data_IF_880301231665
#
_entry.id   IF_880301231665
#
_cell.length_a   1.000
_cell.length_b   1.000
_cell.length_c   1.000
_cell.angle_alpha   90.00
_cell.angle_beta   90.00
_cell.angle_gamma   90.00
#
_symmetry.space_group_name_H-M   'P 1'
#
loop_
_entity.id
_entity.type
_entity.pdbx_description
1 polymer ?
#
# COMPACT_ATOMS: atom_id res chain seq x y z
N UNK A 1 45.31 -40.78 27.59
CA UNK A 1 46.48 -38.97 27.37
C UNK A 1 46.07 -38.44 26.10
N UNK A 2 44.91 -37.60 25.53
CA UNK A 2 44.11 -36.11 25.97
C UNK A 2 45.87 -34.88 25.60
N UNK A 3 45.27 -34.17 24.87
CA UNK A 3 45.86 -32.91 24.73
C UNK A 3 46.66 -32.81 23.26
N UNK A 4 45.73 -32.85 22.11
CA UNK A 4 46.39 -32.05 20.89
C UNK A 4 45.33 -31.81 20.10
N UNK A 5 44.79 -31.02 20.30
CA UNK A 5 43.76 -29.61 19.47
C UNK A 5 43.77 -28.78 20.33
N UNK A 6 44.84 -27.62 20.37
CA UNK A 6 44.16 -26.06 20.13
C UNK A 6 44.96 -25.01 19.42
N UNK A 7 44.53 -24.80 18.07
CA UNK A 7 45.56 -23.72 17.42
C UNK A 7 44.63 -23.59 16.02
N UNK A 8 43.86 -23.03 16.33
CA UNK A 8 42.89 -21.85 15.36
C UNK A 8 42.38 -20.75 15.99
N UNK A 9 42.89 -20.03 16.63
CA UNK A 9 41.81 -18.56 16.74
C UNK A 9 42.46 -17.55 15.58
N UNK A 10 41.83 -18.13 14.59
CA UNK A 10 41.92 -16.63 13.52
C UNK A 10 40.38 -16.37 13.10
N UNK A 11 40.43 -14.61 13.24
CA UNK A 11 39.59 -14.04 12.33
C UNK A 11 38.27 -14.16 11.86
N UNK A 12 37.35 -13.71 13.01
CA UNK A 12 36.22 -13.57 12.56
C UNK A 12 35.30 -12.52 13.64
N UNK A 13 34.72 -11.16 13.52
CA UNK A 13 34.26 -10.53 12.40
C UNK A 13 34.23 -8.98 12.86
N UNK A 14 34.93 -8.02 12.36
CA UNK A 14 34.56 -6.90 12.91
C UNK A 14 33.49 -5.84 11.90
N UNK A 15 32.95 -6.37 13.06
CA UNK A 15 31.39 -5.89 12.79
C UNK A 15 31.24 -4.11 12.76
N UNK A 16 30.75 -3.71 11.50
CA UNK A 16 31.02 -2.28 11.46
C UNK A 16 29.25 -1.82 12.24
N UNK A 17 29.84 -0.96 13.28
CA UNK A 17 28.75 -0.77 14.28
C UNK A 17 27.90 0.54 13.90
N UNK A 18 27.98 0.89 12.38
CA UNK A 18 27.51 2.41 11.97
C UNK A 18 26.54 2.16 10.65
N UNK A 19 25.18 1.91 11.90
CA UNK A 19 24.13 2.55 11.03
C UNK A 19 22.84 2.77 12.34
N UNK A 20 23.22 2.34 13.33
CA UNK A 20 22.39 2.23 14.61
C UNK A 20 22.11 3.89 15.22
N UNK A 21 22.73 5.22 14.92
CA UNK A 21 22.93 6.60 15.01
C UNK A 21 21.79 7.20 14.09
N UNK A 22 21.42 6.76 13.57
CA UNK A 22 20.71 7.05 12.41
C UNK A 22 19.09 7.21 12.66
N UNK A 23 18.40 6.20 13.47
CA UNK A 23 17.34 6.84 14.31
C UNK A 23 17.22 6.78 15.42
N UNK A 24 17.80 7.57 16.35
CA UNK A 24 17.45 8.37 17.66
C UNK A 24 16.27 9.25 17.46
N UNK A 25 15.57 9.55 18.12
CA UNK A 25 14.40 10.39 18.25
C UNK A 25 14.45 11.10 19.22
N UNK A 26 15.62 11.11 20.21
CA UNK A 26 15.84 12.24 21.56
C UNK A 26 16.75 13.12 21.60
N UNK A 27 17.37 13.87 19.96
CA UNK A 27 18.09 14.61 20.04
C UNK A 27 17.39 15.84 19.47
N UNK A 28 16.26 16.21 20.14
CA UNK A 28 15.67 17.46 19.39
C UNK A 28 15.94 18.74 21.04
N UNK A 29 16.67 19.71 20.58
CA UNK A 29 16.87 20.14 21.75
C UNK A 29 15.65 21.40 22.31
N UNK A 30 15.60 21.41 23.96
CA UNK A 30 15.03 22.41 24.53
C UNK A 30 15.06 23.38 24.16
N UNK A 31 14.00 24.08 23.53
CA UNK A 31 13.63 25.35 23.54
C UNK A 31 12.71 26.35 24.57
N UNK A 32 13.44 26.59 25.83
CA UNK A 32 12.99 27.08 26.27
C UNK A 32 11.79 28.78 25.85
N UNK A 33 10.44 28.28 26.15
CA UNK A 33 9.35 28.57 26.12
C UNK A 33 9.14 30.75 27.33
N UNK A 34 9.50 31.47 26.48
CA UNK A 34 9.34 32.40 27.61
C UNK A 34 7.56 32.64 27.49
N UNK A 35 7.03 32.78 29.33
CA UNK A 35 6.17 33.04 30.05
C UNK A 35 6.16 34.73 29.87
N UNK A 36 4.89 35.59 29.24
CA UNK A 36 4.06 36.14 30.15
C UNK A 36 3.34 37.39 29.13
N UNK A 37 2.03 38.26 29.27
CA UNK A 37 1.19 37.42 30.17
C UNK A 37 -0.31 38.50 29.72
N UNK A 38 -1.42 38.24 30.74
CA UNK A 38 -2.82 38.73 30.79
C UNK A 38 -3.15 39.35 29.37
N UNK A 39 -4.30 39.01 29.40
CA UNK A 39 -5.70 39.17 29.73
C UNK A 39 -6.52 40.62 29.21
N UNK A 40 -7.40 41.61 28.32
CA UNK A 40 -8.66 40.97 28.31
C UNK A 40 -8.83 42.26 27.71
N UNK A 41 -10.24 42.43 27.12
CA UNK A 41 -11.54 41.82 26.19
C UNK A 41 -11.76 42.67 25.29
N UNK A 42 -13.18 42.32 24.34
CA UNK A 42 -13.68 43.39 23.44
C UNK A 42 -14.33 44.33 23.87
N UNK A 43 -15.10 45.27 22.90
CA UNK A 43 -15.52 45.19 21.14
C UNK A 43 -15.21 46.78 21.00
N UNK A 44 -16.40 46.68 19.26
CA UNK A 44 -16.43 48.29 18.69
C UNK A 44 -16.59 47.32 17.05
N UNK A 45 -17.63 48.36 16.85
CA UNK A 45 -18.78 47.86 15.68
C UNK A 45 -18.09 49.03 14.40
N UNK A 46 -18.33 48.71 13.62
CA UNK A 46 -17.91 49.18 11.87
C UNK A 46 -17.69 50.87 11.78
N UNK A 47 -17.29 51.26 10.30
CA UNK A 47 -17.72 51.72 9.66
C UNK A 47 -17.84 51.12 8.30
N UNK A 48 -18.64 51.03 7.23
CA UNK A 48 -18.62 50.81 5.60
C UNK A 48 -17.64 51.28 4.62
N UNK A 49 -16.92 50.72 4.25
CA UNK A 49 -15.76 51.36 2.99
C UNK A 49 -16.17 51.11 1.94
N UNK A 50 -16.71 52.33 0.84
CA UNK A 50 -17.34 52.09 -0.31
C UNK A 50 -15.95 51.23 -1.21
N UNK A 51 -16.14 50.36 -2.16
CA UNK A 51 -15.59 49.57 -3.70
C UNK A 51 -14.54 50.74 -4.29
N UNK A 52 -13.20 50.47 -4.08
CA UNK A 52 -12.50 51.45 -4.90
C UNK A 52 -12.62 50.99 -6.02
N UNK A 53 -12.62 52.13 -7.22
CA UNK A 53 -12.60 51.87 -8.73
C UNK A 53 -11.42 51.43 -9.41
N UNK A 54 -11.65 50.35 -10.87
CA UNK A 54 -11.10 50.12 -11.36
C UNK A 54 -9.78 50.36 -12.21
N UNK A 55 -8.54 50.32 -12.61
CA UNK A 55 -8.66 50.54 -13.68
C UNK A 55 -7.91 49.52 -14.39
N UNK A 56 -8.03 49.68 -15.56
CA UNK A 56 -7.88 49.13 -17.22
C UNK A 56 -6.31 49.19 -16.79
N UNK A 57 -5.77 47.83 -17.20
CA UNK A 57 -4.57 47.88 -17.47
C UNK A 57 -3.96 46.12 -18.17
N UNK A 58 -3.85 46.95 -19.92
CA UNK A 58 -3.50 46.24 -21.35
C UNK A 58 -2.91 45.31 -21.04
N UNK A 59 -3.28 43.91 -21.67
CA UNK A 59 -2.27 42.92 -21.54
C UNK A 59 -0.62 42.69 -22.39
N UNK A 60 0.56 42.35 -21.68
CA UNK A 60 1.46 42.69 -22.40
C UNK A 60 1.78 41.19 -23.40
N UNK A 61 1.61 41.90 -24.89
CA UNK A 61 1.82 40.57 -25.96
C UNK A 61 3.04 40.05 -25.79
N UNK A 62 3.85 39.04 -25.83
CA UNK A 62 4.81 38.67 -26.13
C UNK A 62 4.78 36.90 -26.05
N UNK A 63 4.64 36.95 -27.70
CA UNK A 63 4.53 35.25 -28.02
C UNK A 63 5.55 34.66 -28.01
N UNK A 64 6.47 33.85 -27.27
CA UNK A 64 7.59 33.20 -27.15
C UNK A 64 7.71 31.92 -28.72
N UNK A 65 8.98 32.19 -29.47
CA UNK A 65 8.15 31.15 -30.28
C UNK A 65 8.50 29.31 -30.28
N UNK A 66 7.37 28.83 -30.86
CA UNK A 66 7.31 27.31 -30.70
C UNK A 66 8.37 26.48 -31.06
N UNK A 67 8.96 26.17 -30.39
CA UNK A 67 9.98 25.40 -30.85
C UNK A 67 9.86 24.34 -31.76
N UNK A 68 9.75 23.82 -32.49
CA UNK A 68 9.23 23.09 -33.76
C UNK A 68 10.07 21.51 -33.14
N UNK A 69 9.47 20.48 -32.46
CA UNK A 69 9.74 19.33 -32.41
C UNK A 69 10.50 18.44 -33.63
N UNK A 70 11.37 17.50 -33.06
CA UNK A 70 12.31 16.91 -34.02
C UNK A 70 11.38 15.92 -34.78
N UNK A 71 11.24 15.09 -35.94
CA UNK A 71 10.47 14.26 -36.28
C UNK A 71 10.54 12.98 -35.58
N UNK A 72 9.83 12.14 -35.39
CA UNK A 72 9.83 10.88 -34.05
C UNK A 72 10.03 9.85 -35.39
N UNK A 73 11.27 9.60 -35.40
CA UNK A 73 11.80 8.23 -36.00
C UNK A 73 10.84 6.87 -35.68
N UNK A 74 9.87 6.41 -36.71
CA UNK A 74 8.94 5.80 -36.83
C UNK A 74 9.75 4.19 -36.79
N UNK A 75 10.23 3.74 -35.68
CA UNK A 75 11.12 1.71 -35.57
C UNK A 75 10.30 0.89 -36.12
N UNK A 76 10.25 0.56 -37.24
CA UNK A 76 9.97 -0.68 -37.80
C UNK A 76 9.51 -1.54 -36.73
N UNK A 77 8.64 -2.72 -37.04
CA UNK A 77 8.50 -3.85 -36.04
C UNK A 77 9.31 -5.32 -36.49
N UNK A 78 10.33 -5.14 -35.89
CA UNK A 78 10.75 -6.28 -36.09
C UNK A 78 9.73 -7.72 -35.51
N UNK A 79 9.95 -8.25 -36.78
CA UNK A 79 9.13 -9.70 -37.05
C UNK A 79 9.56 -10.87 -36.00
N UNK A 80 9.11 -11.10 -34.70
CA UNK A 80 9.42 -12.40 -34.26
C UNK A 80 8.72 -13.49 -34.78
N UNK A 81 8.83 -14.17 -35.54
CA UNK A 81 8.38 -16.08 -35.75
C UNK A 81 8.32 -16.41 -34.77
N UNK A 82 7.12 -17.53 -34.95
CA UNK A 82 6.68 -18.47 -33.67
C UNK A 82 7.96 -19.71 -33.57
N UNK A 83 9.10 -20.04 -32.79
CA UNK A 83 9.44 -21.06 -33.11
C UNK A 83 8.21 -21.64 -32.42
N UNK A 84 7.46 -23.02 -33.43
CA UNK A 84 6.98 -24.22 -32.70
C UNK A 84 7.79 -24.70 -32.27
N UNK A 85 7.96 -25.03 -31.19
CA UNK A 85 8.33 -26.41 -30.12
C UNK A 85 7.14 -27.44 -30.21
N UNK A 86 7.28 -28.12 -31.27
CA UNK A 86 6.69 -29.55 -30.70
C UNK A 86 6.84 -30.28 -29.83
N UNK A 87 6.27 -30.46 -29.02
CA UNK A 87 5.64 -31.47 -27.70
C UNK A 87 5.11 -33.12 -28.22
N UNK A 88 6.12 -33.92 -28.28
CA UNK A 88 5.23 -34.90 -28.45
C UNK A 88 4.30 -35.72 -27.41
N UNK A 89 3.62 -36.00 -28.17
CA UNK A 89 2.40 -36.53 -27.39
C UNK A 89 2.90 -37.88 -26.49
N UNK A 90 2.29 -38.20 -25.18
CA UNK A 90 2.49 -39.51 -24.64
C UNK A 90 1.51 -40.36 -25.01
N UNK A 91 2.26 -41.67 -25.28
CA UNK A 91 1.41 -42.71 -26.22
C UNK A 91 0.24 -43.06 -24.61
N UNK A 92 -1.04 -43.38 -25.87
CA UNK A 92 -2.00 -44.68 -25.20
C UNK A 92 -1.60 -45.80 -25.05
N UNK A 93 -1.67 -45.69 -23.46
CA UNK A 93 -1.70 -46.31 -22.53
C UNK A 93 -3.09 -47.82 -22.02
N UNK A 94 -3.59 -48.89 -22.93
CA UNK A 94 -4.25 -49.40 -22.61
C UNK A 94 -5.62 -49.65 -21.58
N UNK A 95 -6.29 -48.96 -21.99
CA UNK A 95 -8.03 -49.97 -21.29
C UNK A 95 -8.08 -51.09 -21.04
N UNK A 96 -7.55 -51.01 -19.43
CA UNK A 96 -8.25 -52.10 -18.71
C UNK A 96 -9.46 -52.09 -18.44
N UNK A 97 -10.42 -52.53 -18.80
CA UNK A 97 -11.99 -52.85 -18.13
C UNK A 97 -11.71 -53.49 -17.31
N UNK A 98 -11.94 -52.98 -15.83
CA UNK A 98 -12.11 -53.81 -14.47
C UNK A 98 -13.84 -53.57 -14.23
N UNK A 99 -14.14 -55.12 -14.34
CA UNK A 99 -15.62 -54.85 -14.41
C UNK A 99 -16.31 -54.58 -13.08
N UNK A 100 -17.78 -54.22 -12.58
CA UNK A 100 -18.51 -53.51 -12.00
C UNK A 100 -18.11 -54.06 -10.75
N UNK A 101 -17.89 -53.32 -9.59
CA UNK A 101 -17.95 -53.19 -8.23
C UNK A 101 -18.99 -51.96 -7.68
N UNK A 102 -20.33 -53.06 -6.81
CA UNK A 102 -21.37 -52.12 -6.34
C UNK A 102 -21.07 -50.36 -5.76
N UNK A 103 -22.23 -49.70 -6.19
CA UNK A 103 -22.64 -48.32 -5.52
C UNK A 103 -22.17 -48.53 -3.94
N UNK A 104 -20.85 -47.46 -4.05
CA UNK A 104 -20.69 -47.36 -2.23
C UNK A 104 -21.84 -46.25 -2.11
N UNK A 105 -22.07 -46.73 -0.89
CA UNK A 105 -23.48 -46.31 0.03
C UNK A 105 -23.42 -44.64 -0.16
N UNK A 106 -24.17 -43.82 -0.83
CA UNK A 106 -24.36 -42.47 -1.10
C UNK A 106 -23.71 -41.68 0.48
N UNK A 107 -22.15 -41.13 0.36
CA UNK A 107 -21.69 -40.61 1.91
C UNK A 107 -22.84 -39.35 1.83
N UNK A 108 -23.67 -39.34 2.66
CA UNK A 108 -24.58 -38.21 3.60
C UNK A 108 -23.38 -37.18 3.81
N UNK A 109 -22.21 -36.32 3.62
CA UNK A 109 -21.20 -36.17 4.28
C UNK A 109 -19.94 -35.56 2.90
N UNK A 110 -20.28 -35.90 1.92
CA UNK A 110 -19.03 -34.80 1.02
C UNK A 110 -19.12 -33.62 0.95
N UNK A 111 -18.00 -33.22 1.81
CA UNK A 111 -16.76 -32.26 2.01
C UNK A 111 -17.23 -31.70 1.06
N UNK A 112 -17.70 -30.40 0.93
CA UNK A 112 -17.83 -28.87 -0.09
C UNK A 112 -16.89 -28.48 -0.13
N UNK A 113 -15.85 -28.72 -0.79
CA UNK A 113 -14.31 -27.76 -0.82
C UNK A 113 -14.82 -27.02 -1.65
N UNK A 114 -14.70 -25.53 -0.93
CA UNK A 114 -15.38 -24.22 -1.69
C UNK A 114 -14.69 -24.34 -2.79
N UNK A 115 -15.02 -23.72 -3.97
CA UNK A 115 -14.11 -23.29 -5.20
C UNK A 115 -13.95 -21.72 -5.04
N UNK A 116 -12.78 -22.02 -4.33
CA UNK A 116 -11.53 -20.52 -3.81
C UNK A 116 -11.60 -20.01 -5.51
N UNK A 117 -11.30 -20.35 -6.61
CA UNK A 117 -11.28 -19.53 -7.58
C UNK A 117 -12.39 -19.16 -8.02
N UNK A 118 -13.55 -19.06 -8.28
CA UNK A 118 -14.71 -18.47 -8.24
C UNK A 118 -14.86 -17.61 -7.40
N UNK A 119 -14.51 -17.21 -5.80
CA UNK A 119 -14.44 -16.54 -4.91
C UNK A 119 -13.58 -15.46 -5.25
N UNK A 120 -12.24 -16.34 -5.67
CA UNK A 120 -11.28 -14.81 -5.74
C UNK A 120 -12.03 -14.33 -7.22
N UNK A 121 -12.46 -14.93 -8.04
CA UNK A 121 -12.53 -13.85 -9.44
C UNK A 121 -13.81 -13.41 -9.30
N UNK A 122 -14.98 -13.56 -8.46
CA UNK A 122 -15.59 -12.62 -7.69
C UNK A 122 -15.54 -11.40 -6.54
N UNK A 123 -14.30 -11.72 -6.21
CA UNK A 123 -14.16 -10.51 -5.05
C UNK A 123 -13.25 -9.65 -6.16
N UNK A 124 -12.05 -10.54 -7.17
CA UNK A 124 -11.15 -9.41 -7.88
C UNK A 124 -12.52 -8.50 -8.79
N UNK A 125 -13.53 -9.32 -9.28
CA UNK A 125 -14.91 -8.20 -10.28
C UNK A 125 -15.38 -7.17 -9.47
N UNK A 126 -15.61 -7.65 -7.61
CA UNK A 126 -15.87 -6.41 -7.11
C UNK A 126 -14.92 -4.87 -6.73
N UNK A 127 -13.84 -5.52 -6.38
CA UNK A 127 -12.98 -4.36 -6.19
C UNK A 127 -12.16 -3.79 -7.72
N UNK A 128 -12.64 -4.40 -8.80
CA UNK A 128 -12.42 -3.62 -9.88
C UNK A 128 -13.39 -2.44 -10.05
N UNK A 129 -14.64 -2.64 -10.07
CA UNK A 129 -15.95 -2.33 -9.86
C UNK A 129 -15.84 -0.88 -9.00
N UNK A 130 -15.03 -0.76 -7.42
CA UNK A 130 -14.51 0.15 -6.62
C UNK A 130 -13.28 1.03 -7.18
N UNK A 131 -12.69 0.23 -8.03
CA UNK A 131 -11.29 1.30 -8.95
C UNK A 131 -11.61 1.73 -9.85
N UNK A 132 -10.90 3.63 -9.54
CA UNK A 132 -11.26 4.48 -10.16
C UNK A 132 -10.86 4.56 -11.45
N UNK A 133 -11.00 5.07 -12.38
CA UNK A 133 -10.31 5.44 -13.73
C UNK A 133 -8.80 6.21 -13.39
N UNK A 134 -7.68 5.78 -13.80
CA UNK A 134 -6.60 6.04 -13.70
C UNK A 134 -6.19 7.95 -13.68
N UNK A 135 -7.16 8.35 -14.78
CA UNK A 135 -6.83 9.88 -14.99
C UNK A 135 -7.26 11.00 -13.92
N UNK A 136 -8.46 10.09 -13.07
CA UNK A 136 -9.41 10.60 -12.15
C UNK A 136 -8.79 10.52 -10.59
N UNK A 137 -7.44 9.59 -10.64
CA UNK A 137 -6.35 9.56 -9.30
C UNK A 137 -5.50 9.93 -9.51
N UNK A 138 -5.14 10.45 -10.84
CA UNK A 138 -3.86 11.62 -11.49
C UNK A 138 -4.37 12.70 -10.34
N UNK A 139 -3.77 13.37 -9.61
CA UNK A 139 -4.41 14.60 -8.71
C UNK A 139 -5.24 14.37 -8.08
N UNK A 140 -5.84 13.19 -7.28
CA UNK A 140 -7.15 13.40 -6.28
C UNK A 140 -6.37 13.43 -5.42
N UNK A 141 -5.25 13.48 -5.10
CA UNK A 141 -4.17 14.00 -3.41
C UNK A 141 -2.95 14.71 -3.69
N UNK A 142 -2.42 15.99 -2.65
CA UNK A 142 -1.59 16.59 -3.21
C UNK A 142 -0.23 15.70 -2.30
N UNK A 143 -0.19 14.44 -1.64
CA UNK A 143 0.17 13.89 -0.37
C UNK A 143 0.18 12.23 -0.14
N UNK A 144 0.89 11.64 -0.43
CA UNK A 144 0.57 9.74 -0.42
C UNK A 144 1.35 9.52 0.64
N UNK A 145 0.65 8.34 1.59
CA UNK A 145 1.16 7.84 2.79
C UNK A 145 1.07 6.50 2.17
N UNK A 146 2.30 5.57 1.86
CA UNK A 146 2.48 4.39 2.04
C UNK A 146 2.43 3.58 3.41
N UNK A 147 1.49 2.96 4.16
CA UNK A 147 1.68 2.32 5.45
C UNK A 147 1.54 0.83 5.39
N UNK A 148 2.85 0.15 5.85
CA UNK A 148 3.16 -1.09 5.98
C UNK A 148 2.67 -1.21 7.35
N UNK A 149 2.36 -3.00 7.08
CA UNK A 149 1.38 -3.35 7.83
C UNK A 149 2.19 -4.59 8.07
N UNK A 150 2.43 -4.78 9.72
CA UNK A 150 2.65 -6.22 10.05
C UNK A 150 2.31 -6.43 11.06
N UNK A 151 1.69 -7.66 11.34
CA UNK A 151 1.27 -8.59 12.18
C UNK A 151 1.83 -9.96 13.11
N UNK A 152 2.50 -9.54 14.36
CA UNK A 152 3.21 -10.40 15.01
C UNK A 152 2.26 -11.30 16.08
N UNK A 153 0.89 -10.49 16.19
CA UNK A 153 -0.01 -11.33 17.33
C UNK A 153 -0.72 -11.95 16.71
N UNK A 154 -1.31 -12.98 17.69
CA UNK A 154 -2.18 -13.58 16.62
C UNK A 154 -3.51 -13.13 16.76
N UNK A 155 -4.15 -13.82 15.68
CA UNK A 155 -5.56 -13.11 14.71
C UNK A 155 -6.71 -12.80 16.21
N UNK A 156 -6.89 -11.52 16.97
CA UNK A 156 -7.91 -11.72 18.10
C UNK A 156 -9.33 -12.40 17.66
N UNK A 157 -9.75 -12.28 16.16
CA UNK A 157 -10.83 -13.34 15.63
C UNK A 157 -10.59 -14.59 16.03
N UNK A 158 -9.64 -14.99 16.12
CA UNK A 158 -9.39 -16.30 15.93
C UNK A 158 -9.06 -16.73 17.75
N UNK A 159 -8.71 -15.89 18.46
CA UNK A 159 -8.37 -15.98 20.05
C UNK A 159 -9.36 -16.09 20.87
N UNK A 160 -10.57 -15.02 20.73
CA UNK A 160 -11.87 -15.38 20.98
C UNK A 160 -12.38 -16.94 20.56
N UNK A 161 -12.79 -17.70 21.25
CA UNK A 161 -13.62 -19.08 21.11
C UNK A 161 -15.19 -18.38 20.64
N UNK A 162 -15.16 -17.19 19.08
CA UNK A 162 -16.30 -16.80 18.85
C UNK A 162 -17.55 -17.59 18.03
N UNK A 163 -18.30 -17.90 18.77
CA UNK A 163 -19.71 -18.83 18.37
C UNK A 163 -19.61 -18.81 16.90
N UNK A 164 -19.53 -19.86 16.38
CA UNK A 164 -19.34 -20.45 14.87
C UNK A 164 -20.52 -20.25 14.04
N UNK A 165 -21.11 -18.76 13.79
CA UNK A 165 -22.01 -18.46 13.11
C UNK A 165 -22.58 -17.16 12.41
N UNK A 166 -21.06 -16.17 12.58
CA UNK A 166 -21.58 -15.28 12.22
C UNK A 166 -21.27 -15.08 10.91
N UNK A 167 -21.99 -15.90 9.85
CA UNK A 167 -21.64 -15.98 8.31
C UNK A 167 -21.43 -14.97 7.62
N UNK A 168 -21.03 -14.18 7.42
CA UNK A 168 -20.69 -12.38 6.53
C UNK A 168 -19.29 -12.24 6.48
N UNK A 169 -18.22 -13.02 7.10
CA UNK A 169 -16.83 -12.27 6.75
C UNK A 169 -16.16 -13.82 5.92
N UNK A 170 -15.73 -13.60 5.25
CA UNK A 170 -15.19 -14.42 4.20
C UNK A 170 -13.63 -14.64 4.75
N UNK A 171 -13.86 -15.73 5.80
CA UNK A 171 -12.47 -16.26 6.42
C UNK A 171 -11.78 -15.37 7.69
N UNK A 172 -10.80 -15.68 8.24
CA UNK A 172 -10.04 -15.02 9.28
C UNK A 172 -8.98 -14.05 8.95
N UNK A 173 -9.83 -13.21 8.67
CA UNK A 173 -8.77 -12.01 8.07
C UNK A 173 -9.03 -10.87 9.39
N UNK A 174 -7.86 -10.42 9.89
CA UNK A 174 -8.18 -9.30 10.65
C UNK A 174 -8.89 -7.86 10.03
N UNK A 175 -9.21 -7.31 10.77
CA UNK A 175 -10.16 -6.39 10.71
C UNK A 175 -8.84 -5.19 10.95
N UNK A 176 -9.48 -4.42 9.96
CA UNK A 176 -8.75 -2.48 9.99
C UNK A 176 -10.18 -1.76 9.78
N UNK A 177 -9.82 -0.67 10.57
CA UNK A 177 -10.30 0.48 10.08
C UNK A 177 -9.58 1.53 9.66
N UNK A 178 -9.79 2.42 8.78
CA UNK A 178 -9.15 3.52 7.83
C UNK A 178 -10.28 4.89 7.63
N UNK A 179 -9.44 5.68 8.71
CA UNK A 179 -10.69 6.72 8.83
C UNK A 179 -9.18 8.03 8.09
N UNK A 180 -10.19 8.87 6.57
CA UNK A 180 -9.48 9.52 6.16
C UNK A 180 -10.49 10.79 6.37
N UNK A 181 -11.08 11.15 6.95
CA UNK A 181 -12.19 12.17 7.01
C UNK A 181 -11.02 13.32 7.45
N UNK A 182 -10.11 12.97 8.50
CA UNK A 182 -9.47 14.43 8.77
C UNK A 182 -8.38 14.76 8.14
N UNK A 183 -8.18 13.95 6.77
CA UNK A 183 -7.25 14.33 5.82
C UNK A 183 -7.39 14.61 4.13
N UNK A 184 -8.50 14.77 3.95
CA UNK A 184 -9.16 15.17 2.41
C UNK A 184 -7.97 15.38 1.13
N UNK A 185 -7.05 15.92 1.86
CA UNK A 185 -5.58 16.33 0.79
C UNK A 185 -4.82 14.69 0.77
N UNK A 186 -5.29 13.63 1.15
CA UNK A 186 -4.21 12.62 1.21
C UNK A 186 -4.64 11.34 1.09
N UNK A 187 -3.95 10.91 0.06
CA UNK A 187 -3.96 9.31 0.02
C UNK A 187 -3.85 8.48 0.33
N UNK A 188 -3.94 7.14 1.01
CA UNK A 188 -3.21 6.03 1.60
C UNK A 188 -2.98 5.00 1.01
N UNK A 189 -2.03 4.32 0.68
CA UNK A 189 -1.23 3.48 -0.19
C UNK A 189 -1.02 2.41 1.28
N UNK A 190 -1.91 0.92 1.31
CA UNK A 190 -1.83 0.26 2.22
C UNK A 190 -0.40 -1.16 1.63
N UNK A 191 0.24 -1.67 2.24
CA UNK A 191 1.21 -2.49 1.99
C UNK A 191 0.99 -3.76 3.07
N UNK A 192 0.51 -5.07 2.60
CA UNK A 192 0.08 -5.60 3.82
C UNK A 192 0.72 -6.88 3.24
N UNK A 193 1.24 -8.16 4.35
CA UNK A 193 1.79 -9.48 4.05
C UNK A 193 0.78 -10.41 4.09
N UNK A 194 -0.33 -10.14 5.12
CA UNK A 194 -0.99 -11.01 5.94
C UNK A 194 -2.85 -10.36 5.54
N UNK A 195 -4.25 -11.50 4.82
CA UNK A 195 -5.24 -11.10 5.27
C UNK A 195 -5.71 -10.45 5.74
N UNK A 196 -6.36 -8.88 5.09
CA UNK A 196 -6.60 -8.22 5.78
C UNK A 196 -8.27 -7.45 5.26
N UNK A 197 -9.51 -7.42 6.25
CA UNK A 197 -10.42 -7.18 5.77
C UNK A 197 -10.81 -5.53 6.40
N UNK A 198 -10.67 -4.38 5.63
CA UNK A 198 -11.05 -2.97 5.59
C UNK A 198 -12.28 -2.75 5.64
N UNK A 199 -12.27 -1.60 6.48
CA UNK A 199 -13.45 -0.23 6.06
C UNK A 199 -12.88 0.80 6.46
N UNK A 200 -13.31 1.41 5.06
CA UNK A 200 -12.91 3.09 4.62
C UNK A 200 -13.62 4.41 5.00
N UNK A 201 -13.15 5.07 5.69
CA UNK A 201 -13.86 6.56 5.86
C UNK A 201 -13.44 7.28 5.23
N UNK A 202 -14.19 8.62 4.17
CA UNK A 202 -13.80 9.74 3.49
C UNK A 202 -14.65 10.61 3.84
N UNK A 203 -14.29 12.01 3.91
CA UNK A 203 -14.83 13.15 3.42
C UNK A 203 -13.94 13.85 2.47
N UNK A 204 -14.64 13.99 1.33
CA UNK A 204 -16.36 13.98 1.40
C UNK A 204 -16.22 12.27 1.08
N UNK A 205 -17.14 11.48 1.41
CA UNK A 205 -17.44 10.23 1.41
C UNK A 205 -17.24 9.48 0.00
N UNK A 206 -17.64 10.18 -1.43
CA UNK A 206 -17.53 9.96 -2.80
C UNK A 206 -15.85 10.19 -3.16
N UNK A 207 -14.86 10.19 -2.18
CA UNK A 207 -13.53 11.16 -2.70
C UNK A 207 -13.00 9.62 -3.56
N UNK A 208 -12.84 10.19 -4.78
CA UNK A 208 -12.13 9.05 -5.59
C UNK A 208 -10.41 8.85 -5.30
N UNK A 209 -10.12 7.71 -5.54
CA UNK A 209 -9.12 7.19 -5.15
C UNK A 209 -8.11 7.04 -3.86
N UNK A 210 -9.29 7.88 -2.74
CA UNK A 210 -8.48 7.78 -1.47
C UNK A 210 -7.63 6.52 -0.79
N UNK A 211 -7.50 5.75 -1.25
CA UNK A 211 -7.11 4.41 -0.91
C UNK A 211 -6.43 3.09 -2.25
N UNK A 212 -5.02 3.21 -2.22
CA UNK A 212 -4.85 1.85 -2.99
C UNK A 212 -4.34 0.76 -1.95
N UNK A 213 -4.14 -0.62 -2.41
CA UNK A 213 -4.20 -1.37 -1.29
C UNK A 213 -2.90 -2.75 -2.26
N UNK A 214 -1.56 -2.54 -1.86
CA UNK A 214 -0.32 -3.62 -2.43
C UNK A 214 -0.66 -4.68 -1.41
N UNK A 215 -0.99 -6.26 -1.36
CA UNK A 215 -0.73 -7.52 -0.48
C UNK A 215 -0.13 -7.93 -1.12
N UNK A 216 0.54 -9.00 -0.13
CA UNK A 216 1.39 -10.37 -0.47
C UNK A 216 0.06 -11.63 -0.41
N UNK A 217 -0.74 -11.19 0.31
CA UNK A 217 -2.97 -11.69 0.79
C UNK A 217 -3.81 -11.30 -0.30
N UNK A 218 -4.61 -11.94 0.18
CA UNK A 218 -6.24 -11.84 -0.20
C UNK A 218 -6.80 -10.44 0.66
N UNK A 219 -7.33 -9.55 0.69
CA UNK A 219 -8.00 -8.34 1.30
C UNK A 219 -9.37 -8.30 0.84
N UNK A 220 -10.20 -7.63 1.74
CA UNK A 220 -11.87 -7.52 1.59
C UNK A 220 -11.68 -5.72 2.09
N UNK A 221 -12.61 -5.14 1.41
CA UNK A 221 -13.10 -3.99 1.76
C UNK A 221 -14.77 -4.16 1.84
N UNK A 222 -14.89 -3.83 3.17
CA UNK A 222 -16.38 -4.33 3.36
C UNK A 222 -17.56 -2.54 2.87
N UNK A 223 -17.53 -1.95 2.86
CA UNK A 223 -17.45 -0.39 2.55
C UNK A 223 -17.17 0.43 1.57
N UNK A 224 -16.85 -0.94 0.35
CA UNK A 224 -16.33 -0.07 -0.86
C UNK A 224 -17.49 0.15 -2.04
N UNK A 225 -17.02 1.39 -2.61
CA UNK A 225 -17.92 1.82 -3.27
C UNK A 225 -17.47 2.78 -4.72
N UNK A 226 -17.61 3.39 -5.63
CA UNK A 226 -17.36 3.48 -7.25
C UNK A 226 -15.71 4.23 -6.80
N UNK A 227 -15.30 4.49 -7.23
CA UNK A 227 -14.26 4.87 -6.70
C UNK A 227 -13.28 5.17 -6.09
N UNK A 228 -13.67 4.61 -4.72
CA UNK A 228 -12.94 4.55 -3.73
C UNK A 228 -11.05 4.22 -4.04
N UNK A 229 -10.80 2.91 -4.48
CA UNK A 229 -9.19 2.46 -4.50
C UNK A 229 -9.03 3.38 -5.93
N UNK A 230 -7.66 3.94 -5.69
CA UNK A 230 -6.90 4.51 -6.53
C UNK A 230 -6.42 3.10 -7.44
N UNK A 231 -6.63 2.15 -7.20
CA UNK A 231 -5.81 0.92 -7.44
C UNK A 231 -5.92 -0.05 -6.53
N UNK A 232 -5.16 -1.25 -6.84
CA UNK A 232 -4.99 -2.58 -6.33
C UNK A 232 -3.33 -3.61 -6.93
N UNK A 233 -3.04 -4.14 -6.10
CA UNK A 233 -2.06 -5.35 -6.47
C UNK A 233 -1.75 -6.33 -5.62
N UNK A 234 -2.74 -7.52 -5.82
CA UNK A 234 -2.50 -8.32 -4.89
C UNK A 234 -2.06 -9.59 -5.12
N UNK A 235 -0.96 -10.45 -5.01
CA UNK A 235 -0.64 -11.91 -5.96
C UNK A 235 -1.39 -12.69 -5.11
N UNK A 236 -2.95 -12.86 -4.26
CA UNK A 236 -4.10 -13.80 -4.39
C UNK A 236 -4.83 -13.17 -5.48
N UNK A 237 -4.42 -12.12 -6.35
CA UNK A 237 -5.73 -11.65 -6.98
C UNK A 237 -4.64 -11.55 -8.31
N UNK A 238 -3.81 -12.62 -8.59
CA UNK A 238 -2.79 -12.77 -10.05
C UNK A 238 -1.69 -11.50 -9.74
N UNK A 239 -1.65 -10.82 -9.37
CA UNK A 239 -0.49 -9.48 -9.53
C UNK A 239 1.27 -10.81 -9.23
N UNK A 240 1.68 -10.22 -10.51
CA UNK A 240 2.95 -11.51 -10.65
C UNK A 240 4.19 -10.97 -9.11
N UNK A 241 4.45 -10.01 -8.71
CA UNK A 241 5.14 -9.13 -7.79
C UNK A 241 4.04 -7.99 -6.88
N UNK A 242 4.37 -8.07 -6.15
CA UNK A 242 3.90 -7.00 -4.63
C UNK A 242 5.44 -6.36 -3.63
N UNK A 243 4.68 -5.14 -3.24
CA UNK A 243 5.97 -4.58 -2.59
C UNK A 243 5.94 -5.58 -1.28
N UNK A 244 6.98 -5.65 -1.08
CA UNK A 244 7.39 -5.95 0.36
C UNK A 244 7.05 -4.60 1.51
N UNK A 245 6.47 -5.35 2.70
CA UNK A 245 6.19 -4.28 3.71
C UNK A 245 7.90 -4.10 4.12
N UNK A 246 7.83 -2.62 4.38
CA UNK A 246 9.97 -2.46 4.45
C UNK A 246 9.75 -2.62 6.52
N UNK A 247 9.86 -3.73 6.73
CA UNK A 247 10.36 -3.59 7.84
C UNK A 247 11.64 -3.87 8.71
N UNK A 248 12.38 -3.26 9.05
CA UNK A 248 14.31 -3.05 9.58
C UNK A 248 14.58 -4.57 9.76
N UNK A 249 13.63 -5.67 10.46
CA UNK A 249 13.92 -6.95 11.01
C UNK A 249 13.93 -7.67 9.85
N UNK A 250 13.30 -7.28 8.69
CA UNK A 250 13.35 -7.94 7.30
C UNK A 250 14.40 -7.44 5.97
N UNK A 251 14.70 -6.60 6.26
CA UNK A 251 15.40 -5.56 5.42
C UNK A 251 16.36 -6.07 4.60
N UNK A 252 16.41 -5.78 3.29
CA UNK A 252 17.87 -6.44 2.53
C UNK A 252 17.58 -5.71 1.59
N UNK A 253 18.97 -5.73 0.85
CA UNK A 253 18.53 -4.90 -0.82
C UNK A 253 17.98 -5.04 -1.79
N UNK A 254 17.46 -6.63 -2.14
CA UNK A 254 16.19 -6.88 -2.78
C UNK A 254 14.93 -6.68 -2.06
N UNK A 255 14.59 -5.39 -1.00
CA UNK A 255 13.48 -5.89 -0.24
C UNK A 255 13.30 -4.28 -0.57
N UNK A 256 14.53 -3.60 -0.30
CA UNK A 256 14.52 -1.91 -0.86
C UNK A 256 13.73 -1.80 -1.98
N UNK A 257 14.71 -2.51 -3.13
CA UNK A 257 14.60 -2.39 -4.53
C UNK A 257 13.35 -2.46 -4.48
N UNK A 258 12.51 -3.48 -4.56
CA UNK A 258 11.04 -4.03 -4.66
C UNK A 258 10.29 -2.89 -3.75
N UNK A 259 10.45 -2.10 -2.88
CA UNK A 259 9.81 -1.46 -2.07
C UNK A 259 9.58 -0.38 -2.96
N UNK A 260 11.16 0.38 -3.26
CA UNK A 260 10.84 1.96 -3.77
C UNK A 260 10.38 1.92 -5.73
N UNK A 261 10.47 0.86 -5.96
CA UNK A 261 9.74 0.72 -7.83
C UNK A 261 8.30 0.48 -7.12
N UNK A 262 8.14 0.22 -6.38
CA UNK A 262 6.32 0.15 -6.13
C UNK A 262 6.09 1.90 -5.41
N UNK A 263 6.96 2.18 -4.35
CA UNK A 263 6.56 3.74 -4.49
C UNK A 263 6.26 4.52 -5.66
N UNK A 264 7.64 4.21 -6.66
CA UNK A 264 7.08 4.63 -7.80
C UNK A 264 6.40 4.77 -8.59
N UNK A 265 5.94 3.29 -8.73
CA UNK A 265 4.72 3.15 -9.37
C UNK A 265 3.41 4.26 -8.97
N UNK A 266 3.16 3.84 -7.31
CA UNK A 266 2.09 4.26 -7.13
C UNK A 266 1.99 6.14 -6.51
N UNK A 267 3.54 6.91 -7.01
CA UNK A 267 3.45 8.10 -6.97
C UNK A 267 3.45 8.49 -8.59
N UNK A 268 3.76 7.59 -9.56
CA UNK A 268 2.91 7.86 -10.82
C UNK A 268 1.65 7.59 -11.24
N UNK A 269 1.23 6.85 -10.63
CA UNK A 269 -0.69 6.67 -10.48
C UNK A 269 -1.16 8.01 -9.89
N UNK A 270 -0.33 8.59 -9.04
CA UNK A 270 -1.37 9.69 -8.09
C UNK A 270 -0.55 11.31 -8.96
N UNK A 271 0.08 11.05 -9.97
CA UNK A 271 0.79 12.10 -10.15
C UNK A 271 1.61 12.89 -9.31
N UNK A 272 2.70 12.39 -8.42
CA UNK A 272 2.97 12.88 -7.27
C UNK A 272 4.17 12.46 -7.73
N UNK A 273 5.64 13.99 -7.63
CA UNK A 273 6.97 13.49 -7.16
C UNK A 273 7.10 12.39 -5.53
N UNK A 274 8.31 11.82 -5.62
CA UNK A 274 8.31 10.84 -4.53
C UNK A 274 9.01 11.91 -3.36
N UNK A 275 8.67 13.33 -2.87
CA UNK A 275 8.81 14.01 -1.96
C UNK A 275 7.66 14.53 -1.59
N UNK A 276 6.60 13.92 -2.17
CA UNK A 276 5.04 14.27 -1.36
C UNK A 276 4.93 12.39 -1.33
N UNK A 277 5.70 11.64 -0.70
CA UNK A 277 5.18 10.48 -0.28
C UNK A 277 6.09 10.40 1.10
N UNK A 278 4.96 9.49 2.19
CA UNK A 278 5.23 8.90 2.70
C UNK A 278 5.02 7.53 3.52
N UNK A 279 6.22 6.97 3.82
CA UNK A 279 6.18 5.46 4.32
C UNK A 279 6.13 5.68 6.37
N UNK A 280 5.17 4.85 6.71
CA UNK A 280 4.89 4.79 8.12
C UNK A 280 4.66 2.89 8.27
N UNK A 281 5.27 2.48 9.14
CA UNK A 281 5.23 0.95 9.87
C UNK A 281 4.37 0.83 11.10
N UNK A 282 3.66 0.08 10.72
CA UNK A 282 2.67 0.06 12.13
C UNK A 282 2.43 -1.58 12.39
N UNK A 283 2.94 -2.08 13.69
CA UNK A 283 2.29 -3.60 13.98
C UNK A 283 1.49 -3.45 14.66
N UNK A 284 0.27 -4.90 14.10
CA UNK A 284 -0.84 -4.93 14.90
C UNK A 284 -1.93 -4.01 15.06
N UNK A 285 -1.74 -3.20 14.34
CA UNK A 285 -3.31 -1.42 14.10
C UNK A 285 -4.87 -2.55 13.90
N UNK A 286 -4.99 -2.34 14.69
CA UNK A 286 -7.18 -2.47 14.33
C UNK A 286 -7.81 -1.55 14.01
N UNK A 287 -6.64 0.11 13.92
CA UNK A 287 -7.32 1.08 13.91
C UNK A 287 -6.34 2.09 13.33
N UNK A 288 -6.08 2.60 11.95
CA UNK A 288 -5.43 3.96 11.44
C UNK A 288 -6.83 5.34 11.56
N UNK A 289 -5.85 6.33 11.48
CA UNK A 289 -6.71 7.51 10.94
C UNK A 289 -5.74 8.42 10.57
N UNK A 290 -5.73 9.41 9.50
CA UNK A 290 -5.31 10.79 9.29
C UNK A 290 -5.54 11.71 9.76
N UNK A 291 -5.03 12.62 10.38
CA UNK A 291 -5.70 14.00 10.74
C UNK A 291 -4.22 14.75 10.39
N UNK A 292 -4.59 15.58 9.53
CA UNK A 292 -3.72 16.08 8.51
C UNK A 292 -2.78 15.30 8.14
N UNK A 293 -1.50 15.78 8.78
CA UNK A 293 -0.37 14.87 8.66
C UNK A 293 0.25 14.10 9.77
N UNK A 294 -0.42 14.05 10.50
CA UNK A 294 -0.35 12.88 11.54
C UNK A 294 -0.84 11.65 11.60
N UNK A 295 -0.69 10.43 11.42
CA UNK A 295 -1.09 9.02 11.48
C UNK A 295 -1.46 8.80 12.97
N UNK A 296 -2.54 8.32 13.31
CA UNK A 296 -3.37 7.82 15.00
C UNK A 296 -3.63 6.38 14.26
N UNK A 297 -3.09 6.01 15.35
CA UNK A 297 -2.91 4.48 15.62
C UNK A 297 -3.06 3.60 16.65
N UNK A 298 -3.67 2.43 16.85
CA UNK A 298 -3.48 1.87 17.87
C UNK A 298 -3.06 0.21 18.01
N UNK A 299 -1.96 0.51 17.12
CA UNK A 299 -1.20 -0.47 16.72
C UNK A 299 0.10 0.39 17.02
N UNK A 300 1.36 -0.05 17.01
CA UNK A 300 2.34 0.06 17.29
C UNK A 300 3.45 0.63 16.42
N UNK A 301 3.74 2.27 16.39
CA UNK A 301 4.66 2.51 15.04
C UNK A 301 5.83 2.00 15.31
N UNK A 302 6.63 1.63 14.62
CA UNK A 302 8.09 1.21 14.39
C UNK A 302 8.79 2.38 13.52
N UNK A 303 8.32 3.56 12.77
CA UNK A 303 9.24 3.92 12.21
C UNK A 303 8.09 4.75 10.99
N UNK A 304 8.98 6.03 10.81
CA UNK A 304 8.20 6.75 9.90
C UNK A 304 9.61 8.16 8.58
N UNK A 305 9.37 7.44 7.50
CA UNK A 305 10.67 8.52 6.88
C UNK A 305 9.63 8.99 5.72
N UNK A 306 9.74 10.22 5.50
CA UNK A 306 8.85 11.04 4.36
C UNK A 306 10.08 11.99 3.76
N UNK A 307 9.45 12.31 2.93
CA UNK A 307 9.09 13.91 1.87
C UNK A 307 11.02 13.71 1.08
N UNK A 308 11.92 14.43 1.35
CA UNK A 308 13.12 14.26 0.55
C UNK A 308 13.80 13.22 0.80
N UNK A 309 13.79 12.38 2.71
CA UNK A 309 14.40 11.33 3.28
C UNK A 309 14.16 10.36 2.62
N UNK A 310 13.08 9.89 2.15
CA UNK A 310 12.31 8.90 1.42
C UNK A 310 12.62 8.75 -0.03
N UNK A 311 12.57 10.53 -0.55
CA UNK A 311 13.10 10.27 -2.19
C UNK A 311 15.00 9.90 -2.04
N UNK A 312 15.12 10.03 -1.67
CA UNK A 312 16.87 10.26 -1.37
C UNK A 312 17.24 8.57 -0.79
N UNK A 313 16.11 7.81 -0.03
CA UNK A 313 16.53 6.79 0.30
C UNK A 313 16.05 5.56 -0.77
N UNK A 314 15.06 6.23 -2.03
CA UNK A 314 14.67 5.33 -2.88
C UNK A 314 15.49 5.99 -4.30
N UNK A 315 16.61 6.70 -4.45
CA UNK A 315 17.53 6.97 -5.49
C UNK A 315 18.71 5.76 -5.88
N UNK A 316 18.45 5.03 -4.58
CA UNK A 316 19.47 3.83 -5.07
C UNK A 316 19.27 2.23 -4.64
#
# INVERSE_FOLDING_TARGET
MRHLIWLAAGVALAIPLVPILLFDPRIGVIGRRPVAPTASPPPARAPDTPPARIPDATPPRDAAPVREAPPVREAAPARAGPLAVEVPAPAETATARVAASEDPPALRGAILTPDVAAERGSQMRTLIGWTAHPDRVAGSAAWLDLVGLVFTAPNPALAADTEPGSAADPGDYRRLSLDLTGAPDRAVVVLADQPVAWTVSTLPPDRVGAVGVESGAAFSIRDGRPGLLGGFRSRAFGAPATAPVLDPARYGPGTRRAFCDAARLWAAQYGLPLERLRYTLVENPTFLALDGERLRTDGISRGRVSGQRLAAFCRY
#
